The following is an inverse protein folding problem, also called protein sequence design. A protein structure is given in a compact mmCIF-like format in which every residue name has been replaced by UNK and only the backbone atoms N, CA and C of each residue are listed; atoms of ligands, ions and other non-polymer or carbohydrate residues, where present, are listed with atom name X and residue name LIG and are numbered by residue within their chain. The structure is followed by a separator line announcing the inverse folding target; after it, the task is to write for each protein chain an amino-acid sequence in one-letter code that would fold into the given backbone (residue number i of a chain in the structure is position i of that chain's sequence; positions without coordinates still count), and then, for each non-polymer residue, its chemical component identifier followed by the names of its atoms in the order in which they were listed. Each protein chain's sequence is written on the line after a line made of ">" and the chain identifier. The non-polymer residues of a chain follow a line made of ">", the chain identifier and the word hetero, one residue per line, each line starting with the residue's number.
data_IF_011630160776
#
_entry.id   IF_011630160776
#
_cell.length_a   1.000
_cell.length_b   1.000
_cell.length_c   1.000
_cell.angle_alpha   90.00
_cell.angle_beta   90.00
_cell.angle_gamma   90.00
#
_symmetry.space_group_name_H-M   'P 1'
#
loop_
_entity.id
_entity.type
_entity.pdbx_description
1 polymer ?
#
# COMPACT_ATOMS: atom_id res chain seq x y z
N UNK A 1 -9.45 3.70 13.66
CA UNK A 1 -8.35 4.24 12.88
C UNK A 1 -7.24 3.59 13.86
N UNK A 2 -6.23 3.00 12.91
CA UNK A 2 -4.94 2.22 13.53
C UNK A 2 -3.82 3.15 13.38
N UNK A 3 -2.88 3.44 14.55
CA UNK A 3 -1.81 3.96 14.53
C UNK A 3 -0.49 2.76 14.84
N UNK A 4 0.54 3.03 14.17
CA UNK A 4 1.60 1.99 14.12
C UNK A 4 2.97 2.57 14.01
N UNK A 5 4.07 2.59 14.89
CA UNK A 5 5.23 3.11 14.28
C UNK A 5 5.86 2.00 13.83
N UNK A 6 6.94 2.37 12.74
CA UNK A 6 7.98 1.76 12.10
C UNK A 6 8.93 2.29 11.84
N UNK A 7 10.52 1.56 11.62
CA UNK A 7 11.67 2.01 11.16
C UNK A 7 12.08 1.81 10.22
N UNK A 8 10.90 0.62 9.51
CA UNK A 8 11.39 0.43 7.96
C UNK A 8 11.35 1.58 6.98
N UNK A 9 12.04 2.35 6.48
CA UNK A 9 12.14 2.93 5.32
C UNK A 9 11.32 2.35 4.09
N UNK A 10 11.72 1.25 3.95
CA UNK A 10 11.20 0.93 2.32
C UNK A 10 9.64 0.64 2.71
N UNK A 11 9.12 -0.01 4.30
CA UNK A 11 7.92 0.01 4.52
C UNK A 11 6.87 1.35 4.02
N UNK A 12 7.71 2.71 4.93
CA UNK A 12 6.98 3.91 4.41
C UNK A 12 7.25 4.59 3.63
N UNK A 13 8.13 4.50 2.77
CA UNK A 13 7.67 4.51 1.27
C UNK A 13 6.95 3.78 0.60
N UNK A 14 6.52 2.61 0.97
CA UNK A 14 5.52 2.00 0.49
C UNK A 14 3.96 2.61 0.78
N UNK A 15 3.95 3.08 2.29
CA UNK A 15 2.92 3.52 2.35
C UNK A 15 2.45 5.21 2.26
N UNK A 16 3.56 5.75 1.74
CA UNK A 16 4.03 7.08 1.36
C UNK A 16 2.92 7.11 -0.27
N UNK A 17 3.50 5.98 -0.93
CA UNK A 17 3.17 6.17 -2.62
C UNK A 17 1.56 5.43 -2.62
N UNK A 18 1.04 4.69 -1.29
CA UNK A 18 -0.23 4.28 -1.30
C UNK A 18 -1.13 5.45 -0.80
N UNK A 19 -0.49 6.28 0.05
CA UNK A 19 -1.26 7.79 0.22
C UNK A 19 -1.52 8.17 -0.68
N UNK A 20 -0.29 8.80 -1.42
CA UNK A 20 -0.58 9.72 -2.62
C UNK A 20 -1.78 8.97 -4.05
N UNK A 21 -1.36 7.69 -3.95
CA UNK A 21 -2.20 7.10 -4.83
C UNK A 21 -3.78 6.72 -4.60
N UNK A 22 -3.85 7.13 -3.02
CA UNK A 22 -5.68 6.63 -2.52
C UNK A 22 -6.01 5.02 -2.90
N UNK A 23 -4.76 4.19 -2.49
CA UNK A 23 -4.54 2.87 -2.34
C UNK A 23 -4.91 2.70 -0.81
N UNK A 24 -5.23 0.59 -0.66
CA UNK A 24 -5.41 0.59 -0.09
C UNK A 24 -4.03 -0.51 0.19
N UNK A 25 -3.33 -0.34 1.43
CA UNK A 25 -2.11 -0.75 1.83
C UNK A 25 -2.05 -1.84 3.36
N UNK A 26 -1.52 -3.14 3.15
CA UNK A 26 -1.84 -4.02 4.59
C UNK A 26 -0.29 -3.38 4.96
N UNK A 27 -0.35 -3.78 6.26
CA UNK A 27 0.65 -3.41 7.40
C UNK A 27 0.37 -4.48 8.52
N UNK A 28 1.81 -4.88 9.00
CA UNK A 28 2.05 -6.38 10.18
C UNK A 28 2.38 -5.26 10.66
N UNK A 29 2.26 -4.80 12.40
CA UNK A 29 2.36 -4.76 13.29
C UNK A 29 1.89 -5.06 14.27
N UNK A 30 3.25 -5.89 15.33
CA UNK A 30 2.87 -6.58 16.46
C UNK A 30 2.39 -7.86 16.63
N UNK A 31 2.77 -8.37 14.95
CA UNK A 31 1.92 -10.12 14.71
C UNK A 31 0.45 -9.69 13.90
N UNK A 32 -0.04 -8.31 14.13
CA UNK A 32 -1.37 -8.07 13.50
C UNK A 32 -1.73 -7.20 12.00
N UNK A 33 -1.85 -8.01 10.96
CA UNK A 33 -2.48 -7.29 9.83
C UNK A 33 -3.07 -6.70 9.82
N UNK A 34 -3.13 -5.10 9.83
CA UNK A 34 -4.06 -4.22 9.22
C UNK A 34 -4.46 -3.50 7.89
N UNK A 35 -5.31 -4.36 6.86
CA UNK A 35 -5.47 -3.26 5.42
C UNK A 35 -6.44 -2.33 5.53
N UNK A 36 -6.31 -1.34 5.05
CA UNK A 36 -6.53 -0.09 5.03
C UNK A 36 -5.95 1.43 4.42
N UNK A 37 -6.75 2.27 4.28
CA UNK A 37 -6.45 3.53 3.51
C UNK A 37 -5.36 3.97 4.40
N UNK A 38 -4.29 4.43 4.16
CA UNK A 38 -3.27 5.54 4.63
C UNK A 38 -3.49 6.73 4.79
N UNK A 39 -3.88 6.61 6.18
CA UNK A 39 -4.39 8.66 6.35
C UNK A 39 -3.00 9.92 6.58
N UNK A 40 -2.11 9.14 6.98
CA UNK A 40 -0.87 9.85 7.56
C UNK A 40 0.49 9.29 7.91
N UNK A 41 1.42 9.72 7.00
CA UNK A 41 2.61 9.34 7.48
C UNK A 41 3.39 10.60 8.02
N UNK A 42 3.35 10.55 9.19
CA UNK A 42 4.23 11.05 9.81
C UNK A 42 5.88 10.70 10.39
N UNK A 43 6.82 11.71 10.43
CA UNK A 43 8.60 11.24 10.86
C UNK A 43 8.57 11.98 11.97
N UNK A 44 9.11 11.25 12.93
CA UNK A 44 9.31 11.63 14.14
C UNK A 44 11.12 12.46 13.99
N UNK A 45 11.01 13.74 13.83
CA UNK A 45 12.43 14.37 13.70
C UNK A 45 13.16 14.10 14.79
N UNK A 46 13.17 13.82 16.34
CA UNK A 46 13.72 13.34 17.32
C UNK A 46 13.83 12.20 17.77
N UNK A 47 13.55 11.30 16.97
CA UNK A 47 13.93 9.64 17.18
C UNK A 47 15.13 9.43 16.44
N UNK A 48 15.80 9.04 17.39
CA UNK A 48 17.83 7.99 16.40
C UNK A 48 17.46 6.78 17.15
N UNK A 49 17.00 5.87 16.50
CA UNK A 49 17.14 5.59 14.98
C UNK A 49 16.06 6.31 14.70
N UNK A 50 15.43 7.25 13.07
CA UNK A 50 14.47 7.34 12.54
C UNK A 50 13.26 7.00 12.40
N UNK A 51 11.96 7.00 13.07
CA UNK A 51 11.11 6.36 13.30
C UNK A 51 10.29 7.26 12.77
N UNK A 52 9.02 6.76 11.86
CA UNK A 52 7.32 7.20 11.31
C UNK A 52 6.68 6.68 12.02
N UNK A 53 5.72 7.24 12.32
CA UNK A 53 4.57 6.93 12.52
C UNK A 53 2.90 7.14 11.81
N UNK A 54 2.63 5.88 11.18
CA UNK A 54 1.58 5.65 10.33
C UNK A 54 0.33 5.83 10.75
N UNK A 55 -0.41 6.26 10.26
CA UNK A 55 -2.39 6.02 10.43
C UNK A 55 -2.43 5.50 9.32
N UNK A 56 -3.84 4.31 9.87
CA UNK A 56 -4.30 3.53 8.73
C UNK A 56 -5.98 4.22 9.18
N UNK A 57 -6.81 3.95 8.30
CA UNK A 57 -8.09 3.80 8.39
C UNK A 57 -8.23 2.53 7.89
N UNK A 58 -8.49 1.63 8.76
CA UNK A 58 -9.02 0.12 8.25
C UNK A 58 -10.49 0.39 7.52
N UNK A 59 -10.04 -0.45 6.26
CA UNK A 59 -11.46 -0.14 5.51
C UNK A 59 -12.10 -1.84 5.54
N UNK A 60 -13.15 -2.13 5.43
CA UNK A 60 -13.28 -4.03 5.14
C UNK A 60 -12.45 -4.38 3.59
N UNK A 61 -12.35 -5.51 3.67
CA UNK A 61 -11.41 -5.67 2.55
C UNK A 61 -12.48 -5.35 1.30
N UNK A 62 -12.53 -4.21 0.73
CA UNK A 62 -13.30 -4.81 -0.49
C UNK A 62 -12.42 -5.68 -1.29
N UNK A 63 -13.00 -6.78 -1.77
CA UNK A 63 -11.57 -7.60 -2.67
C UNK A 63 -11.24 -6.12 -3.66
N UNK A 64 -9.79 -6.30 -4.04
CA UNK A 64 -8.79 -5.49 -4.91
C UNK A 64 -9.67 -6.03 -6.22
N UNK A 65 -10.47 -4.99 -6.87
CA UNK A 65 -10.49 -4.97 -8.08
C UNK A 65 -8.95 -4.53 -8.18
N UNK A 66 -7.67 -5.29 -8.38
CA UNK A 66 -6.90 -5.21 -9.05
C UNK A 66 -7.09 -4.97 -10.47
N UNK A 67 -7.89 -3.54 -11.22
CA UNK A 67 -7.79 -4.11 -12.70
C UNK A 67 -6.71 -4.69 -13.78
N UNK A 68 -7.50 -6.00 -13.57
CA UNK A 68 -6.96 -7.04 -14.18
C UNK A 68 -6.47 -6.35 -15.39
N UNK A 69 -4.46 -6.45 -15.36
CA UNK A 69 -4.21 -5.94 -16.30
C UNK A 69 -4.40 -7.13 -17.24
N UNK A 70 -5.23 -7.12 -18.02
CA UNK A 70 -5.69 -8.22 -19.39
C UNK A 70 -4.22 -8.43 -19.96
N UNK A 71 -3.99 -9.47 -20.11
CA UNK A 71 -2.78 -9.76 -21.36
C UNK A 71 -3.57 -9.05 -22.45
N UNK A 72 -2.70 -8.61 -22.91
CA UNK A 72 -3.54 -7.45 -24.18
C UNK A 72 -2.89 -8.92 -25.32
N UNK A 73 -3.54 -9.56 -25.51
CA UNK A 73 -3.51 -10.99 -26.26
C UNK A 73 -3.75 -9.92 -28.10
N UNK A 74 -2.88 -10.14 -28.50
CA UNK A 74 -2.38 -9.68 -30.11
C UNK A 74 -2.70 -10.73 -30.58
N UNK A 75 -3.75 -10.46 -30.89
CA UNK A 75 -4.48 -11.48 -31.99
C UNK A 75 -3.36 -11.34 -33.12
N UNK A 76 -2.74 -12.64 -33.61
CA UNK A 76 -1.97 -12.08 -34.74
C UNK A 76 -2.99 -13.45 -35.94
N UNK A 77 -3.90 -12.46 -36.46
CA UNK A 77 -4.33 -12.82 -37.84
C UNK A 77 -2.97 -13.38 -38.77
N UNK A 78 -2.26 -14.74 -39.03
CA UNK A 78 -2.70 -14.78 -40.04
C UNK A 78 -3.00 -14.52 -41.14
N UNK A 79 -3.07 -14.07 -42.44
CA UNK A 79 -3.73 -13.97 -43.78
C UNK A 79 -3.23 -15.74 -44.60
N UNK A 80 -4.02 -16.22 -44.47
CA UNK A 80 -3.98 -16.91 -45.61
C UNK A 80 -4.86 -17.46 -46.22
N UNK A 81 -5.24 -16.93 -47.36
CA UNK A 81 -5.72 -17.41 -48.74
C UNK A 81 -5.45 -16.79 -49.73
#
# INVERSE_FOLDING_TARGET
>A
MFTFETADQKEVRRLRIAQFNGRIATVRSGGSTVTGHVRAVLESKTSIPQRWTVTIIPSPPKPDVSRSTAPRVHSFVEDLY
#
